data_IF_087727308776
#
_entry.id   IF_087727308776
#
_cell.length_a   1.000
_cell.length_b   1.000
_cell.length_c   1.000
_cell.angle_alpha   90.00
_cell.angle_beta   90.00
_cell.angle_gamma   90.00
#
_symmetry.space_group_name_H-M   'P 1'
#
loop_
_entity.id
_entity.type
_entity.pdbx_description
1 polymer ?
#
# COMPACT_ATOMS: atom_id res chain seq x y z
N UNK A 1 2.89 -23.98 -41.89
CA UNK A 1 3.35 -22.96 -40.47
C UNK A 1 1.58 -22.72 -39.96
N UNK A 2 1.97 -22.58 -38.45
CA UNK A 2 0.83 -22.89 -37.80
C UNK A 2 0.59 -20.92 -37.46
N UNK A 3 -0.08 -20.37 -37.91
CA UNK A 3 -0.27 -19.02 -37.89
C UNK A 3 -0.24 -18.68 -36.04
N UNK A 4 0.77 -18.33 -35.00
CA UNK A 4 0.78 -17.79 -33.66
C UNK A 4 -0.65 -16.41 -33.91
N UNK A 5 -1.27 -16.85 -33.06
CA UNK A 5 -2.67 -16.70 -32.82
C UNK A 5 -2.39 -15.68 -31.69
N UNK A 6 -1.33 -14.81 -31.98
CA UNK A 6 -1.26 -13.14 -30.80
C UNK A 6 -2.66 -12.85 -30.14
N UNK A 7 -2.82 -13.34 -29.15
CA UNK A 7 -4.38 -12.67 -28.72
C UNK A 7 -4.11 -11.47 -28.01
N UNK A 8 -4.62 -10.43 -28.52
CA UNK A 8 -4.20 -9.23 -28.19
C UNK A 8 -4.72 -8.86 -26.79
N UNK A 9 -3.74 -8.55 -25.82
CA UNK A 9 -3.61 -8.61 -24.69
C UNK A 9 -5.27 -7.43 -23.89
N UNK A 10 -6.37 -7.96 -23.40
CA UNK A 10 -6.35 -5.92 -22.86
C UNK A 10 -6.83 -6.51 -21.38
N UNK A 11 -7.12 -5.42 -20.88
CA UNK A 11 -7.24 -4.99 -19.80
C UNK A 11 -8.34 -6.31 -18.66
N UNK A 12 -8.97 -7.00 -19.36
CA UNK A 12 -9.94 -7.39 -19.43
C UNK A 12 -10.08 -9.41 -19.13
N UNK A 13 -8.32 -9.61 -19.67
CA UNK A 13 -8.05 -11.24 -20.00
C UNK A 13 -7.54 -11.69 -18.90
N UNK A 14 -7.89 -13.25 -18.74
CA UNK A 14 -8.14 -13.61 -17.56
C UNK A 14 -6.46 -13.84 -17.12
N UNK A 15 -6.03 -13.64 -15.75
CA UNK A 15 -4.83 -14.40 -15.70
C UNK A 15 -3.84 -15.49 -15.82
N UNK A 16 -4.65 -16.42 -16.37
CA UNK A 16 -4.85 -18.37 -16.82
C UNK A 16 -3.98 -17.63 -18.05
N UNK A 17 -4.20 -17.06 -18.91
CA UNK A 17 -3.41 -16.92 -20.23
C UNK A 17 -2.34 -15.85 -20.15
N UNK A 18 -1.68 -15.63 -19.22
CA UNK A 18 -0.31 -15.18 -18.50
C UNK A 18 0.82 -16.83 -18.55
N UNK A 19 2.00 -16.19 -19.15
CA UNK A 19 3.23 -17.35 -19.20
C UNK A 19 3.59 -17.71 -17.96
N UNK A 20 3.17 -18.93 -17.86
CA UNK A 20 3.73 -19.36 -16.08
C UNK A 20 2.54 -19.36 -14.66
N UNK A 21 0.98 -19.02 -15.49
CA UNK A 21 0.17 -19.41 -14.46
C UNK A 21 -0.85 -20.30 -14.98
N UNK A 22 -0.52 -21.68 -14.38
CA UNK A 22 -1.29 -22.41 -14.97
C UNK A 22 -2.67 -22.50 -14.48
N UNK A 23 -3.35 -23.68 -14.24
CA UNK A 23 -5.08 -23.86 -13.50
C UNK A 23 -4.75 -23.29 -12.29
N UNK A 24 -3.85 -24.43 -11.24
CA UNK A 24 -3.89 -24.10 -9.63
C UNK A 24 -3.28 -22.86 -9.22
N UNK A 25 -1.92 -22.25 -10.21
CA UNK A 25 -2.06 -21.15 -9.73
C UNK A 25 -2.98 -19.86 -10.17
N UNK A 26 -3.84 -20.03 -11.68
CA UNK A 26 -5.03 -19.26 -11.46
C UNK A 26 -5.71 -19.47 -10.33
N UNK A 27 -6.60 -20.43 -9.60
CA UNK A 27 -7.38 -20.71 -8.19
C UNK A 27 -6.86 -20.03 -7.36
N UNK A 28 -5.48 -19.61 -6.94
CA UNK A 28 -4.58 -19.04 -6.36
C UNK A 28 -4.49 -17.70 -6.13
N UNK A 29 -4.88 -17.10 -7.62
CA UNK A 29 -5.07 -15.99 -7.77
C UNK A 29 -6.39 -15.47 -7.65
N UNK A 30 -7.06 -16.35 -7.75
CA UNK A 30 -8.67 -16.29 -7.67
C UNK A 30 -9.27 -15.62 -5.93
N UNK A 31 -8.16 -16.79 -5.22
CA UNK A 31 -7.88 -16.71 -3.63
C UNK A 31 -8.05 -14.87 -3.39
N UNK A 32 -6.78 -14.23 -3.66
CA UNK A 32 -6.41 -12.82 -3.72
C UNK A 32 -7.76 -11.65 -4.04
N UNK A 33 -8.33 -12.69 -4.63
CA UNK A 33 -9.33 -11.38 -5.69
C UNK A 33 -8.59 -10.88 -7.00
N UNK A 34 -7.65 -11.82 -7.78
CA UNK A 34 -7.10 -11.47 -9.03
C UNK A 34 -7.70 -12.46 -10.11
N UNK A 35 -8.61 -12.22 -10.93
CA UNK A 35 -9.14 -12.72 -12.04
C UNK A 35 -8.23 -12.14 -13.54
N UNK A 36 -8.33 -10.79 -13.08
CA UNK A 36 -7.83 -10.16 -14.73
C UNK A 36 -6.46 -9.86 -14.53
N UNK A 37 -5.67 -9.84 -15.59
CA UNK A 37 -4.74 -8.71 -16.51
C UNK A 37 -4.40 -7.56 -15.51
N UNK A 38 -5.55 -6.69 -15.18
CA UNK A 38 -6.12 -5.15 -14.65
C UNK A 38 -5.74 -5.68 -13.25
N UNK A 39 -6.56 -6.58 -12.79
CA UNK A 39 -6.48 -6.69 -11.33
C UNK A 39 -5.30 -6.94 -10.41
N UNK A 40 -4.23 -7.77 -11.44
CA UNK A 40 -2.95 -7.94 -11.24
C UNK A 40 -2.45 -6.95 -11.71
N UNK A 41 -2.10 -6.10 -12.20
CA UNK A 41 -1.46 -4.57 -12.43
C UNK A 41 -2.18 -3.93 -11.12
N UNK A 42 -3.20 -3.77 -10.45
CA UNK A 42 -3.55 -3.40 -9.23
C UNK A 42 -3.66 -3.52 -8.37
N UNK A 43 -2.55 -5.02 -7.76
CA UNK A 43 -1.91 -6.36 -7.19
C UNK A 43 -1.06 -5.23 -6.66
N UNK A 44 -0.95 -4.10 -5.93
CA UNK A 44 -0.01 -3.44 -5.31
C UNK A 44 0.66 -3.80 -3.89
N UNK A 45 2.37 -3.69 -4.14
CA UNK A 45 3.12 -3.93 -2.85
C UNK A 45 3.18 -3.30 -1.85
N UNK A 46 3.00 -4.48 -0.46
CA UNK A 46 2.75 -3.82 0.69
C UNK A 46 3.95 -2.79 1.18
N UNK A 47 5.01 -3.37 0.86
CA UNK A 47 6.66 -2.97 0.94
C UNK A 47 7.64 -3.39 0.02
N UNK A 48 8.55 -2.36 0.40
CA UNK A 48 9.90 -2.97 -0.53
C UNK A 48 10.74 -3.52 0.03
N UNK A 49 12.17 -4.62 0.15
CA UNK A 49 13.12 -4.57 0.42
C UNK A 49 13.76 -3.77 -0.42
N UNK A 50 14.98 -3.35 0.61
CA UNK A 50 15.97 -2.28 -0.46
C UNK A 50 17.33 -3.16 -0.35
N UNK A 51 18.10 -3.48 -1.42
CA UNK A 51 19.12 -4.19 -1.46
C UNK A 51 20.12 -3.17 -1.57
N UNK A 52 20.10 -1.53 -1.68
CA UNK A 52 21.20 -0.83 -1.62
C UNK A 52 21.41 -0.35 -1.02
N UNK A 53 20.91 -0.77 0.38
CA UNK A 53 22.01 -0.42 1.74
C UNK A 53 21.40 -2.15 2.56
N UNK A 54 22.87 -2.01 2.06
CA UNK A 54 22.83 -3.90 2.55
C UNK A 54 23.89 -3.39 4.47
N UNK A 55 23.48 -4.26 5.06
CA UNK A 55 24.10 -3.95 6.78
C UNK A 55 25.42 -4.80 6.18
N UNK A 56 26.50 -4.53 7.06
CA UNK A 56 27.72 -5.46 7.84
C UNK A 56 27.11 -6.50 8.47
N UNK A 57 27.90 -7.87 8.48
CA UNK A 57 26.95 -8.64 9.20
C UNK A 57 27.18 -8.75 10.95
N UNK A 58 28.01 -7.47 11.48
CA UNK A 58 28.33 -7.47 12.67
C UNK A 58 26.63 -6.54 13.06
N UNK A 59 26.40 -5.36 11.82
CA UNK A 59 25.63 -4.61 12.28
C UNK A 59 24.06 -4.87 12.19
N UNK A 60 24.17 -5.92 11.64
CA UNK A 60 22.73 -6.37 11.20
C UNK A 60 21.73 -6.83 12.06
N UNK A 61 20.49 -6.42 12.52
CA UNK A 61 19.34 -6.66 13.10
C UNK A 61 19.49 -8.12 13.52
N UNK A 62 19.15 -8.66 15.16
CA UNK A 62 18.80 -9.50 15.11
C UNK A 62 17.59 -10.16 15.24
N UNK A 63 17.34 -11.38 14.37
CA UNK A 63 15.54 -12.15 14.90
C UNK A 63 14.92 -11.09 13.24
N UNK A 64 15.11 -9.86 12.97
CA UNK A 64 14.66 -9.19 12.09
C UNK A 64 14.90 -9.74 9.94
N UNK A 65 14.25 -9.63 9.30
CA UNK A 65 14.52 -9.47 7.81
C UNK A 65 15.77 -8.56 7.34
N UNK A 66 16.68 -8.47 6.82
CA UNK A 66 17.60 -7.63 6.39
C UNK A 66 18.45 -8.12 5.30
N UNK A 67 18.63 -7.32 4.68
CA UNK A 67 19.90 -7.23 3.34
C UNK A 67 21.11 -7.50 4.09
N UNK A 68 22.55 -8.71 4.05
CA UNK A 68 23.68 -8.45 4.18
C UNK A 68 24.52 -8.45 3.07
N UNK A 69 25.25 -7.93 2.85
CA UNK A 69 26.25 -8.13 1.79
C UNK A 69 27.90 -8.78 2.46
N UNK A 70 28.26 -10.01 1.84
CA UNK A 70 28.86 -10.53 2.37
C UNK A 70 30.08 -11.82 0.82
N UNK A 71 30.98 -12.10 1.15
CA UNK A 71 31.97 -12.75 0.55
C UNK A 71 31.64 -14.15 1.08
N UNK A 72 31.61 -14.87 -0.22
CA UNK A 72 31.44 -16.52 0.16
C UNK A 72 32.99 -17.04 0.65
N UNK A 73 33.49 -17.89 1.02
CA UNK A 73 34.48 -18.45 1.72
C UNK A 73 34.79 -19.40 1.42
N UNK A 74 33.23 -20.02 2.05
CA UNK A 74 33.52 -21.86 1.54
C UNK A 74 32.09 -22.25 1.43
N UNK A 75 32.23 -23.78 0.34
CA UNK A 75 31.18 -24.51 0.42
C UNK A 75 31.55 -25.78 0.90
N UNK A 76 30.95 -26.60 1.84
CA UNK A 76 31.36 -27.61 2.63
C UNK A 76 30.76 -28.67 1.44
N UNK A 77 29.83 -28.51 0.68
CA UNK A 77 29.35 -29.00 0.26
C UNK A 77 27.87 -29.68 0.90
N UNK A 78 26.76 -30.26 -0.18
CA UNK A 78 25.66 -30.93 0.94
C UNK A 78 25.74 -31.72 1.46
N UNK A 79 24.62 -31.99 2.99
CA UNK A 79 24.27 -33.43 3.66
C UNK A 79 22.50 -33.50 3.19
N UNK A 80 23.05 -35.24 3.65
CA UNK A 80 21.37 -35.25 3.51
C UNK A 80 21.34 -35.59 5.17
N UNK A 81 20.17 -34.80 5.77
CA UNK A 81 19.87 -35.15 7.16
C UNK A 81 18.87 -36.24 7.43
N UNK A 82 18.62 -37.23 8.20
CA UNK A 82 18.07 -37.72 8.58
C UNK A 82 16.43 -37.24 8.55
N UNK A 83 15.56 -38.49 8.18
CA UNK A 83 14.14 -38.09 7.00
C UNK A 83 14.36 -37.77 5.49
N UNK A 84 15.61 -38.01 5.13
CA UNK A 84 15.43 -37.63 3.87
C UNK A 84 15.67 -35.56 2.79
N UNK A 85 16.13 -34.88 4.14
CA UNK A 85 15.59 -33.32 4.03
C UNK A 85 17.52 -33.06 3.95
N UNK A 86 17.04 -32.63 2.18
CA UNK A 86 18.99 -31.93 1.71
C UNK A 86 19.13 -31.00 2.37
N UNK A 87 20.21 -30.56 3.04
CA UNK A 87 21.00 -29.13 3.37
C UNK A 87 21.89 -29.23 2.66
N UNK A 88 21.86 -27.31 2.37
CA UNK A 88 23.16 -27.08 1.64
C UNK A 88 23.79 -25.98 3.03
N UNK A 89 25.24 -26.04 2.65
CA UNK A 89 25.72 -24.57 3.48
C UNK A 89 26.98 -24.29 3.21
N UNK A 90 26.95 -22.84 3.37
CA UNK A 90 28.34 -21.99 2.90
C UNK A 90 28.48 -21.35 4.17
N UNK A 91 29.68 -20.77 4.21
CA UNK A 91 30.26 -19.64 5.04
C UNK A 91 30.64 -18.62 4.24
N UNK A 92 29.75 -17.24 4.55
CA UNK A 92 30.24 -16.20 3.66
C UNK A 92 30.81 -15.28 5.31
N UNK A 93 31.17 -13.95 4.55
CA UNK A 93 31.72 -12.92 6.04
C UNK A 93 32.35 -11.68 4.91
N UNK A 94 32.31 -10.44 5.73
CA UNK A 94 32.77 -9.40 5.39
C UNK A 94 34.17 -9.18 6.49
N UNK A 95 34.49 -8.06 6.26
CA UNK A 95 35.95 -7.59 6.90
C UNK A 95 35.52 -7.52 8.71
N UNK A 96 35.18 -8.18 9.06
CA UNK A 96 34.64 -7.99 10.45
C UNK A 96 34.31 -9.60 11.04
N UNK A 97 33.15 -10.09 10.24
CA UNK A 97 32.77 -11.07 10.86
C UNK A 97 32.29 -12.55 9.81
N UNK A 98 31.93 -13.23 10.25
CA UNK A 98 31.02 -14.64 9.85
C UNK A 98 29.16 -14.43 9.62
N UNK A 99 29.08 -15.07 8.24
CA UNK A 99 27.64 -15.38 8.68
C UNK A 99 27.29 -17.35 7.99
N UNK A 100 27.29 -17.88 8.56
CA UNK A 100 26.92 -19.44 8.85
C UNK A 100 25.21 -19.48 7.33
N UNK A 101 25.10 -19.69 6.52
CA UNK A 101 23.97 -19.62 5.24
C UNK A 101 23.87 -21.00 5.32
N UNK A 102 22.65 -21.20 5.43
CA UNK A 102 22.19 -22.65 5.44
C UNK A 102 20.92 -23.18 4.57
N UNK A 103 20.54 -23.69 3.26
CA UNK A 103 19.43 -23.92 2.69
C UNK A 103 18.78 -25.27 2.81
N UNK A 104 17.53 -25.58 3.23
CA UNK A 104 16.92 -27.35 3.07
C UNK A 104 16.52 -27.39 1.91
N UNK A 105 16.36 -27.87 1.47
CA UNK A 105 15.66 -28.88 0.36
C UNK A 105 15.58 -28.19 -1.28
N UNK A 106 17.01 -27.14 -1.07
CA UNK A 106 17.44 -26.63 -2.44
C UNK A 106 18.62 -26.79 -3.12
N UNK A 107 18.95 -28.02 -3.47
CA UNK A 107 19.93 -28.33 -3.84
C UNK A 107 20.73 -27.69 -4.82
N UNK A 108 19.90 -26.32 -5.44
CA UNK A 108 21.14 -25.85 -6.22
C UNK A 108 21.04 -24.31 -5.97
N UNK A 109 21.30 -24.05 -4.43
CA UNK A 109 20.90 -22.90 -3.85
C UNK A 109 22.65 -22.60 -4.15
N UNK A 110 23.40 -23.26 -4.16
CA UNK A 110 25.22 -23.25 -3.63
C UNK A 110 25.08 -23.31 -5.43
N UNK A 111 24.80 -23.82 -6.08
CA UNK A 111 25.40 -24.05 -7.55
C UNK A 111 26.06 -22.82 -8.05
N UNK A 112 25.37 -22.09 -8.03
CA UNK A 112 25.88 -20.58 -8.78
C UNK A 112 26.77 -19.67 -7.84
N UNK A 113 27.10 -20.11 -6.36
CA UNK A 113 27.78 -18.94 -5.94
C UNK A 113 29.08 -19.56 -5.98
N UNK A 114 29.73 -18.35 -6.56
CA UNK A 114 31.41 -18.54 -6.53
C UNK A 114 32.39 -18.29 -5.43
N UNK A 115 33.14 -19.29 -4.73
CA UNK A 115 33.93 -18.78 -3.80
C UNK A 115 35.29 -17.30 -4.08
N UNK A 116 35.43 -16.22 -3.44
CA UNK A 116 35.86 -15.45 -3.44
C UNK A 116 35.05 -13.98 -3.94
N UNK A 117 33.50 -14.36 -4.41
CA UNK A 117 32.97 -13.87 -4.70
C UNK A 117 31.47 -12.73 -3.65
N UNK A 118 31.19 -11.76 -4.17
CA UNK A 118 30.56 -10.92 -3.13
C UNK A 118 29.07 -11.08 -3.49
N UNK A 119 28.33 -11.24 -2.66
CA UNK A 119 26.70 -11.57 -2.79
C UNK A 119 26.02 -10.47 -1.96
N UNK A 120 24.58 -10.65 -2.63
CA UNK A 120 23.64 -10.08 -0.99
C UNK A 120 22.46 -10.84 -0.65
N UNK A 121 22.84 -11.15 0.90
CA UNK A 121 22.10 -11.94 1.06
C UNK A 121 20.52 -11.36 1.92
N UNK A 122 19.50 -11.72 1.87
CA UNK A 122 18.55 -11.44 2.21
C UNK A 122 17.64 -12.48 2.74
N UNK A 123 16.91 -11.88 4.42
CA UNK A 123 17.17 -13.18 5.15
C UNK A 123 16.93 -12.70 6.44
N UNK A 124 16.63 -13.51 7.52
CA UNK A 124 16.42 -12.95 9.01
C UNK A 124 17.74 -13.96 9.41
N UNK A 125 18.78 -12.79 10.11
CA UNK A 125 19.68 -13.24 10.54
C UNK A 125 19.37 -13.56 12.28
N UNK A 126 19.80 -14.89 12.92
CA UNK A 126 20.07 -15.46 13.95
C UNK A 126 21.53 -15.27 14.99
N UNK A 127 21.23 -15.50 15.80
CA UNK A 127 22.41 -16.07 16.70
C UNK A 127 22.95 -14.86 17.10
N UNK A 128 24.32 -14.84 18.33
CA UNK A 128 24.92 -14.18 18.72
C UNK A 128 26.35 -13.56 17.94
N UNK A 129 26.76 -12.37 18.34
CA UNK A 129 27.94 -11.59 17.93
C UNK A 129 28.96 -12.83 16.94
N UNK A 130 29.05 -14.02 17.95
CA UNK A 130 30.23 -15.09 17.63
C UNK A 130 30.09 -15.91 16.30
N UNK A 131 28.60 -15.73 16.45
CA UNK A 131 27.67 -17.47 15.49
C UNK A 131 26.51 -16.57 14.78
N UNK A 132 27.16 -15.75 13.36
CA UNK A 132 25.82 -15.52 13.23
C UNK A 132 25.25 -16.60 11.85
N UNK A 133 23.75 -16.93 11.78
CA UNK A 133 23.18 -17.36 10.83
C UNK A 133 22.17 -17.43 9.75
N UNK A 134 21.63 -17.27 9.16
CA UNK A 134 20.73 -17.41 7.95
C UNK A 134 20.26 -18.46 7.16
N UNK A 135 18.77 -18.57 7.27
CA UNK A 135 18.34 -19.98 6.58
C UNK A 135 17.19 -19.62 5.63
N UNK A 136 17.85 -20.22 4.61
CA UNK A 136 17.03 -20.42 3.24
C UNK A 136 17.06 -18.72 2.82
N UNK A 137 17.65 -17.61 2.76
CA UNK A 137 18.21 -16.80 2.27
C UNK A 137 17.71 -16.30 0.68
N UNK A 138 17.23 -15.20 0.34
CA UNK A 138 17.40 -15.00 -1.29
C UNK A 138 18.63 -14.46 -1.41
N UNK A 139 19.27 -14.94 -2.60
CA UNK A 139 20.72 -14.24 -3.11
C UNK A 139 20.46 -13.51 -4.47
N UNK A 140 21.41 -12.29 -4.56
CA UNK A 140 21.52 -11.34 -5.52
C UNK A 140 22.44 -11.21 -5.66
N UNK A 141 23.35 -11.42 -7.37
CA UNK A 141 24.47 -10.38 -7.94
C UNK A 141 24.64 -8.80 -7.58
N UNK A 142 25.64 -8.06 -7.76
CA UNK A 142 25.68 -6.80 -7.64
C UNK A 142 25.21 -5.80 -8.74
N UNK A 143 25.06 -7.09 -9.98
CA UNK A 143 24.53 -6.12 -11.18
C UNK A 143 22.90 -6.76 -11.31
N UNK A 144 22.04 -7.58 -10.29
CA UNK A 144 20.92 -7.84 -9.98
C UNK A 144 20.87 -6.54 -9.24
N UNK A 145 21.12 -6.20 -8.49
CA UNK A 145 20.80 -5.14 -7.52
C UNK A 145 21.04 -3.70 -8.36
N UNK A 146 22.10 -3.77 -9.17
CA UNK A 146 22.09 -2.32 -10.19
C UNK A 146 21.01 -2.01 -11.07
N UNK A 147 20.79 -3.46 -11.53
CA UNK A 147 19.44 -3.46 -12.52
C UNK A 147 17.84 -2.95 -11.85
N UNK A 148 17.76 -3.55 -10.18
CA UNK A 148 16.39 -3.49 -9.54
C UNK A 148 16.83 -3.62 -7.99
N UNK A 149 17.27 -2.35 -7.71
CA UNK A 149 17.32 -2.25 -6.05
C UNK A 149 16.55 -2.84 -5.47
N UNK A 150 15.43 -2.56 -5.64
CA UNK A 150 13.99 -2.77 -4.59
C UNK A 150 13.68 -3.83 -5.20
N UNK A 151 13.08 -4.66 -4.05
CA UNK A 151 11.98 -6.33 -4.02
C UNK A 151 10.82 -5.40 -3.56
N UNK A 152 9.89 -5.69 -4.73
CA UNK A 152 8.40 -5.52 -4.37
C UNK A 152 7.87 -6.65 -3.71
N UNK A 153 7.87 -6.40 -2.49
CA UNK A 153 6.89 -7.51 -1.38
C UNK A 153 5.64 -7.83 -1.52
N UNK A 154 4.91 -8.34 -1.91
CA UNK A 154 3.02 -8.51 -2.16
C UNK A 154 2.42 -9.54 -1.19
N UNK A 155 0.83 -8.96 -1.15
CA UNK A 155 0.27 -10.10 -0.29
C UNK A 155 0.51 -11.31 -0.70
N UNK A 156 0.53 -12.30 -0.26
CA UNK A 156 0.48 -13.58 -0.59
C UNK A 156 -0.66 -14.54 -0.07
N UNK A 157 -1.10 -15.58 -0.43
CA UNK A 157 -1.95 -16.54 -0.08
C UNK A 157 -0.98 -18.04 -0.04
N UNK A 158 -1.77 -19.40 0.37
CA UNK A 158 -0.97 -20.29 0.48
C UNK A 158 -0.65 -20.94 -0.86
N UNK A 159 -0.01 -21.20 -0.95
CA UNK A 159 0.94 -21.89 -2.41
C UNK A 159 1.25 -20.49 -3.61
N UNK A 160 0.90 -19.22 -3.38
CA UNK A 160 1.15 -18.44 -4.12
C UNK A 160 2.19 -17.05 -3.40
N UNK A 161 3.83 -17.36 -3.65
CA UNK A 161 4.70 -16.62 -3.04
C UNK A 161 4.57 -15.41 -3.30
N UNK A 162 5.46 -14.63 -3.13
CA UNK A 162 5.50 -12.62 -3.37
C UNK A 162 6.49 -12.62 -4.89
N UNK A 163 7.63 -13.81 -4.75
CA UNK A 163 8.60 -13.92 -6.27
C UNK A 163 7.25 -14.60 -7.19
N UNK A 164 6.37 -15.52 -6.99
CA UNK A 164 5.35 -15.93 -8.29
C UNK A 164 4.92 -14.46 -8.57
N UNK A 165 4.32 -13.89 -7.67
CA UNK A 165 3.18 -12.98 -8.18
C UNK A 165 4.36 -11.41 -8.80
N UNK A 166 5.38 -11.30 -8.19
CA UNK A 166 6.46 -10.23 -8.52
C UNK A 166 6.83 -11.13 -10.33
N UNK A 167 6.97 -11.86 -10.89
CA UNK A 167 7.47 -12.14 -12.02
C UNK A 167 6.49 -12.72 -12.75
N UNK A 168 4.98 -12.80 -12.32
CA UNK A 168 3.70 -12.60 -13.58
C UNK A 168 3.44 -10.98 -13.94
N UNK A 169 3.87 -9.95 -12.95
CA UNK A 169 3.59 -8.69 -12.86
C UNK A 169 4.52 -8.02 -13.53
N UNK A 170 5.50 -8.58 -13.48
CA UNK A 170 7.04 -8.07 -14.51
C UNK A 170 6.60 -8.49 -16.35
N UNK A 171 6.30 -9.64 -16.26
CA UNK A 171 5.85 -9.81 -17.78
C UNK A 171 4.63 -8.46 -18.58
N UNK A 172 3.73 -8.08 -17.56
CA UNK A 172 2.89 -7.16 -18.07
C UNK A 172 3.54 -5.65 -17.97
N UNK A 173 4.01 -5.20 -17.20
CA UNK A 173 4.99 -4.12 -17.09
C UNK A 173 5.13 -3.24 -18.52
N UNK A 174 5.12 -3.68 -19.56
CA UNK A 174 5.88 -3.58 -20.78
C UNK A 174 4.45 -3.01 -21.31
N UNK A 175 3.42 -3.65 -20.75
CA UNK A 175 1.93 -3.12 -21.25
C UNK A 175 0.78 -2.88 -20.22
N UNK A 176 1.44 -1.61 -18.88
CA UNK A 176 1.07 -0.76 -18.46
C UNK A 176 -0.34 0.07 -18.80
N UNK A 177 -0.16 0.48 -20.31
CA UNK A 177 -1.22 0.87 -20.82
C UNK A 177 -2.72 0.01 -21.20
N UNK A 178 -2.66 -0.74 -20.78
CA UNK A 178 -3.89 -1.81 -20.64
C UNK A 178 -4.63 -0.97 -19.44
N UNK A 179 -4.08 -0.59 -18.37
CA UNK A 179 -4.61 0.26 -17.81
C UNK A 179 -4.96 1.53 -17.98
N UNK A 180 -6.43 2.13 -18.20
CA UNK A 180 -6.74 3.73 -18.63
C UNK A 180 -6.58 4.38 -17.68
N UNK A 181 -5.69 5.91 -18.44
CA UNK A 181 -5.87 6.51 -17.47
C UNK A 181 -7.10 7.35 -16.59
N UNK A 182 -7.89 7.49 -15.70
CA UNK A 182 -9.15 8.35 -15.27
C UNK A 182 -9.12 9.73 -15.09
N UNK A 183 -7.57 10.14 -15.08
CA UNK A 183 -7.81 11.31 -14.60
C UNK A 183 -6.94 12.36 -16.34
N UNK A 184 -7.79 13.80 -16.34
CA UNK A 184 -7.82 14.31 -17.28
C UNK A 184 -6.20 15.05 -17.13
N UNK A 185 -5.44 15.25 -18.41
CA UNK A 185 -4.21 15.84 -18.33
C UNK A 185 -4.09 17.01 -17.21
N UNK A 186 -4.75 18.15 -17.30
CA UNK A 186 -4.78 19.10 -16.23
C UNK A 186 -4.45 18.90 -14.90
N UNK A 187 -5.48 17.79 -14.56
CA UNK A 187 -5.64 17.10 -13.22
C UNK A 187 -3.97 16.30 -12.86
N UNK A 188 -3.33 15.90 -13.68
CA UNK A 188 -2.19 15.51 -13.81
C UNK A 188 -0.84 16.23 -13.19
N UNK A 189 -0.66 17.51 -14.48
CA UNK A 189 -0.01 18.42 -14.48
C UNK A 189 -0.30 19.21 -13.46
N UNK A 190 -1.71 19.94 -12.42
CA UNK A 190 -1.67 20.57 -11.79
C UNK A 190 -1.18 20.47 -10.22
N UNK A 191 -1.64 18.92 -9.69
CA UNK A 191 -1.19 18.21 -8.83
C UNK A 191 0.04 17.37 -9.42
N UNK A 192 0.63 17.56 -9.69
CA UNK A 192 2.19 16.93 -10.61
C UNK A 192 2.49 15.83 -9.93
N UNK A 193 0.91 14.54 -10.52
CA UNK A 193 0.94 13.41 -10.54
C UNK A 193 1.66 12.74 -11.48
N UNK A 194 2.25 11.38 -11.72
CA UNK A 194 2.55 10.80 -12.61
C UNK A 194 1.56 10.11 -13.73
N UNK A 195 1.13 10.06 -14.99
CA UNK A 195 0.60 9.44 -15.78
C UNK A 195 0.22 7.37 -15.29
N UNK A 196 -0.88 6.97 -14.90
CA UNK A 196 -1.68 5.87 -14.49
C UNK A 196 -0.15 4.77 -15.17
N UNK A 197 0.28 4.77 -16.08
CA UNK A 197 1.03 3.64 -16.86
C UNK A 197 2.62 4.17 -16.07
N UNK A 198 3.03 4.90 -16.06
CA UNK A 198 4.29 5.31 -15.31
C UNK A 198 4.21 4.91 -13.79
N UNK A 199 2.64 5.12 -13.01
CA UNK A 199 2.81 5.04 -11.78
C UNK A 199 2.93 3.31 -11.12
N UNK A 200 2.16 2.84 -12.35
CA UNK A 200 1.98 0.79 -12.50
C UNK A 200 3.28 0.81 -12.59
N UNK A 201 3.52 0.72 -13.49
CA UNK A 201 5.68 0.69 -13.24
C UNK A 201 6.13 0.83 -12.49
N UNK A 202 6.36 2.35 -11.88
CA UNK A 202 7.04 2.84 -10.57
C UNK A 202 6.79 1.77 -9.50
N UNK A 203 5.45 1.64 -9.06
CA UNK A 203 5.12 1.26 -7.98
C UNK A 203 5.51 -0.53 -7.99
N UNK A 204 5.58 -0.66 -9.07
CA UNK A 204 5.94 -2.75 -8.82
C UNK A 204 7.37 -2.49 -9.42
N UNK A 205 8.37 -1.73 -9.86
CA UNK A 205 9.56 -2.06 -9.65
C UNK A 205 10.02 -0.48 -9.77
N UNK A 206 10.44 0.33 -8.60
CA UNK A 206 10.75 1.64 -8.58
C UNK A 206 12.53 1.39 -9.09
N UNK A 207 12.79 2.24 -9.56
CA UNK A 207 14.27 2.70 -9.83
C UNK A 207 15.21 3.26 -7.97
N UNK A 208 14.28 4.19 -7.77
CA UNK A 208 14.62 5.13 -6.35
C UNK A 208 13.46 5.01 -5.41
N UNK A 209 13.49 5.23 -3.99
CA UNK A 209 12.67 5.27 -3.22
C UNK A 209 12.09 6.55 -3.39
N UNK A 210 11.85 7.55 -4.30
CA UNK A 210 11.41 9.01 -4.67
C UNK A 210 10.25 8.78 -5.89
N UNK A 211 10.70 7.51 -6.91
CA UNK A 211 9.96 7.38 -7.54
C UNK A 211 8.77 6.08 -6.78
N UNK A 212 9.39 5.50 -6.05
CA UNK A 212 8.02 4.62 -5.57
C UNK A 212 6.93 5.38 -4.31
N UNK A 213 7.67 6.61 -3.89
CA UNK A 213 6.94 7.42 -3.20
C UNK A 213 5.89 8.09 -4.34
N UNK A 214 6.36 9.09 -5.30
CA UNK A 214 5.34 9.45 -6.18
C UNK A 214 4.64 8.89 -6.82
N UNK A 215 5.24 7.20 -7.47
CA UNK A 215 3.84 6.50 -7.75
C UNK A 215 2.86 6.70 -6.77
N UNK A 216 3.53 5.80 -5.61
CA UNK A 216 2.38 5.83 -4.38
C UNK A 216 1.58 7.24 -4.36
N UNK A 217 2.06 8.22 -4.41
CA UNK A 217 0.96 9.60 -4.40
C UNK A 217 -0.03 9.27 -5.29
N UNK A 218 0.69 9.15 -6.58
CA UNK A 218 -0.59 9.11 -7.70
C UNK A 218 -2.05 8.31 -7.63
N UNK A 219 -1.42 6.52 -6.61
CA UNK A 219 -2.43 5.78 -6.88
C UNK A 219 -3.32 6.22 -5.61
N UNK A 220 -2.82 6.63 -4.26
CA UNK A 220 -3.50 7.35 -3.37
C UNK A 220 -4.45 8.22 -3.91
N UNK A 221 -4.16 9.25 -4.82
CA UNK A 221 -4.40 10.06 -5.17
C UNK A 221 -5.61 9.79 -5.95
N UNK A 222 -5.51 8.78 -6.55
CA UNK A 222 -6.84 8.66 -7.77
C UNK A 222 -7.60 7.64 -6.57
N UNK A 223 -7.26 6.57 -5.60
CA UNK A 223 -8.58 6.32 -5.12
C UNK A 223 -9.27 7.09 -3.94
N UNK A 224 -8.54 7.96 -3.43
CA UNK A 224 -9.22 8.47 -2.52
C UNK A 224 -10.33 9.61 -3.33
N UNK A 225 -9.87 10.07 -4.39
CA UNK A 225 -10.75 10.99 -5.68
C UNK A 225 -11.82 9.95 -5.56
N UNK A 226 -11.87 8.78 -6.67
CA UNK A 226 -13.02 8.32 -6.95
C UNK A 226 -13.86 8.00 -5.48
N UNK A 227 -13.38 7.54 -4.06
CA UNK A 227 -14.38 7.72 -3.19
C UNK A 227 -14.70 9.06 -2.70
N UNK A 228 -13.94 10.33 -2.75
CA UNK A 228 -14.58 11.57 -2.77
C UNK A 228 -16.16 11.79 -3.74
N UNK A 229 -15.70 11.70 -4.76
CA UNK A 229 -17.06 11.84 -5.92
C UNK A 229 -18.17 10.70 -6.04
N UNK A 230 -17.52 9.04 -5.36
CA UNK A 230 -18.93 8.66 -4.93
C UNK A 230 -19.60 8.94 -3.45
N UNK A 231 -18.96 9.49 -2.97
CA UNK A 231 -19.86 10.53 -1.36
C UNK A 231 -20.12 11.28 -1.90
N UNK A 232 -19.81 12.82 -2.74
CA UNK A 232 -20.10 13.57 -3.15
C UNK A 232 -21.71 13.34 -3.97
N UNK A 233 -21.60 11.93 -4.75
CA UNK A 233 -23.19 11.57 -5.96
C UNK A 233 -24.05 11.22 -4.75
N UNK A 234 -23.48 10.76 -3.51
CA UNK A 234 -24.82 10.21 -2.35
C UNK A 234 -24.99 11.36 -1.94
N UNK A 235 -23.92 12.79 -1.47
CA UNK A 235 -24.93 13.66 -0.85
C UNK A 235 -25.62 14.25 -1.56
N UNK A 236 -25.32 14.39 -2.78
CA UNK A 236 -25.99 15.19 -4.12
C UNK A 236 -27.62 14.70 -4.35
N UNK A 237 -27.70 13.11 -4.54
CA UNK A 237 -28.85 12.31 -3.87
C UNK A 237 -29.56 12.75 -2.93
N UNK A 238 -29.35 12.99 -1.63
CA UNK A 238 -29.57 12.60 -0.56
C UNK A 238 -30.19 15.00 0.23
N UNK A 239 -29.34 15.68 -1.06
CA UNK A 239 -29.72 17.12 -0.97
C UNK A 239 -30.72 17.18 -1.43
N UNK A 240 -31.59 16.49 -2.34
CA UNK A 240 -32.82 16.89 -3.29
C UNK A 240 -33.81 16.58 -2.31
N UNK A 241 -33.93 16.16 -0.65
CA UNK A 241 -34.74 16.42 0.47
C UNK A 241 -35.14 17.97 0.79
N UNK A 242 -35.94 18.74 0.38
CA UNK A 242 -36.48 19.81 0.80
C UNK A 242 -36.16 20.32 2.41
N UNK A 243 -35.28 21.03 2.55
CA UNK A 243 -35.47 21.49 3.84
C UNK A 243 -36.51 22.39 4.70
N UNK A 244 -37.11 22.90 5.77
CA UNK A 244 -37.84 24.43 5.51
C UNK A 244 -37.22 25.17 5.69
N UNK A 245 -36.59 25.92 5.35
CA UNK A 245 -36.26 27.36 5.15
C UNK A 245 -36.24 27.92 7.02
N UNK A 246 -35.77 27.69 7.80
CA UNK A 246 -35.85 28.36 9.06
C UNK A 246 -35.59 29.56 9.09
N UNK A 247 -36.30 30.91 9.67
CA UNK A 247 -35.98 32.06 9.46
C UNK A 247 -34.67 32.35 10.47
N UNK A 248 -33.80 33.01 10.13
CA UNK A 248 -32.33 32.68 10.94
C UNK A 248 -32.31 33.54 12.35
N UNK A 249 -31.99 32.63 13.12
CA UNK A 249 -31.96 33.65 14.23
C UNK A 249 -30.71 33.93 14.76
N UNK A 250 -31.02 35.08 15.47
CA UNK A 250 -29.95 36.11 16.14
C UNK A 250 -29.33 35.22 17.41
N UNK A 251 -28.20 34.91 17.47
CA UNK A 251 -27.72 33.91 18.78
C UNK A 251 -27.45 34.25 19.74
N UNK A 252 -27.48 35.54 19.70
CA UNK A 252 -26.93 36.56 20.86
C UNK A 252 -27.65 36.54 21.87
N UNK A 253 -29.16 36.41 21.76
CA UNK A 253 -29.61 36.16 23.70
C UNK A 253 -29.73 34.70 23.76
N UNK A 254 -29.16 33.49 23.02
CA UNK A 254 -28.97 32.47 23.64
C UNK A 254 -27.28 32.56 24.28
N UNK A 255 -26.44 33.25 24.00
CA UNK A 255 -24.84 33.25 24.71
C UNK A 255 -25.45 34.10 25.76
N UNK A 256 -26.03 35.05 25.96
CA UNK A 256 -26.21 35.74 27.01
C UNK A 256 -26.96 35.08 27.98
N UNK A 257 -27.30 33.87 27.92
CA UNK A 257 -28.25 32.96 28.69
C UNK A 257 -27.45 32.50 29.80
N UNK A 258 -25.59 32.43 28.81
CA UNK A 258 -25.01 31.46 29.97
C UNK A 258 -24.28 31.84 30.95
N UNK A 259 -24.04 30.89 31.45
CA UNK A 259 -23.01 31.68 32.76
C UNK A 259 -21.51 31.50 32.16
N UNK A 260 -21.27 31.19 31.31
CA UNK A 260 -20.06 31.62 30.93
C UNK A 260 -19.61 31.95 29.09
N UNK A 261 -18.18 32.27 28.62
CA UNK A 261 -18.31 32.87 27.44
C UNK A 261 -17.84 31.43 26.35
N UNK A 262 -18.33 31.23 25.54
CA UNK A 262 -18.56 30.74 24.50
C UNK A 262 -16.72 30.76 23.61
N UNK A 263 -16.55 29.85 23.32
CA UNK A 263 -15.31 29.28 22.77
C UNK A 263 -15.65 30.20 21.02
N UNK A 264 -14.30 30.69 20.34
CA UNK A 264 -14.45 31.10 18.81
C UNK A 264 -15.01 30.09 17.92
N UNK A 265 -14.41 28.87 18.38
CA UNK A 265 -14.65 27.70 17.35
C UNK A 265 -16.22 27.27 17.74
N UNK A 266 -16.64 27.39 19.16
CA UNK A 266 -18.08 27.28 19.24
C UNK A 266 -19.37 28.31 18.97
N UNK A 267 -18.22 29.20 18.39
CA UNK A 267 -19.29 30.73 17.79
C UNK A 267 -19.42 30.20 16.18
N UNK A 268 -18.49 30.31 15.53
CA UNK A 268 -18.48 29.17 14.32
C UNK A 268 -18.95 28.58 13.75
N UNK A 269 -19.27 27.54 14.66
CA UNK A 269 -20.04 26.10 14.23
C UNK A 269 -21.20 26.68 14.42
N UNK A 270 -22.07 27.31 15.63
CA UNK A 270 -23.19 27.96 15.37
C UNK A 270 -23.61 28.58 14.22
N UNK A 271 -22.98 29.53 13.85
CA UNK A 271 -22.58 30.53 12.70
C UNK A 271 -23.09 29.62 11.34
N UNK A 272 -22.60 28.41 11.48
CA UNK A 272 -22.31 28.13 9.98
C UNK A 272 -23.94 26.80 10.03
N UNK A 273 -24.14 26.52 10.99
CA UNK A 273 -25.08 25.75 11.53
C UNK A 273 -26.13 26.61 11.27
N UNK A 274 -26.90 27.70 11.60
CA UNK A 274 -27.58 28.96 11.74
C UNK A 274 -27.57 28.74 10.32
N UNK A 275 -26.64 29.12 9.36
CA UNK A 275 -26.48 29.34 8.29
C UNK A 275 -27.55 28.13 7.21
N UNK A 276 -27.06 27.00 7.30
CA UNK A 276 -27.30 25.75 6.59
C UNK A 276 -29.11 25.93 6.95
N UNK A 277 -29.03 25.89 8.29
CA UNK A 277 -30.74 26.25 8.63
C UNK A 277 -31.35 26.94 7.70
N UNK A 278 -31.32 28.09 7.89
CA UNK A 278 -31.74 29.38 6.90
C UNK A 278 -32.12 28.75 5.45
N UNK A 279 -31.07 27.70 4.64
CA UNK A 279 -31.22 27.29 3.24
C UNK A 279 -32.29 26.84 3.03
N UNK A 280 -32.31 26.18 1.48
CA UNK A 280 -33.67 25.29 1.18
C UNK A 280 -33.31 24.08 1.21
N UNK A 281 -32.08 23.27 1.61
CA UNK A 281 -31.87 21.93 1.66
C UNK A 281 -31.65 21.82 2.91
N UNK A 282 -32.07 20.54 3.66
CA UNK A 282 -31.77 20.14 4.71
C UNK A 282 -30.78 19.64 4.88
N UNK A 283 -30.59 20.16 6.44
CA UNK A 283 -29.04 20.31 7.07
C UNK A 283 -28.61 18.76 7.31
N UNK A 284 -27.33 18.13 6.86
CA UNK A 284 -26.58 16.61 7.32
C UNK A 284 -25.72 17.36 7.84
N UNK A 285 -25.01 17.94 9.42
CA UNK A 285 -23.69 17.69 9.28
C UNK A 285 -23.16 17.64 10.58
N UNK A 286 -21.84 16.95 10.53
CA UNK A 286 -21.48 16.60 11.16
C UNK A 286 -20.50 17.52 12.38
N UNK A 287 -20.55 17.51 13.49
CA UNK A 287 -19.94 17.99 14.75
C UNK A 287 -18.71 17.27 15.57
N UNK A 288 -17.44 17.71 14.93
CA UNK A 288 -16.09 17.05 15.42
C UNK A 288 -15.77 17.87 16.47
N UNK A 289 -15.36 16.94 17.59
CA UNK A 289 -14.12 18.13 18.36
C UNK A 289 -14.03 16.95 20.03
N UNK A 290 -13.05 16.98 20.35
CA UNK A 290 -12.47 16.57 21.98
C UNK A 290 -13.42 16.21 22.65
N UNK A 291 -13.72 15.43 23.93
CA UNK A 291 -14.12 14.83 24.97
C UNK A 291 -14.48 16.60 25.92
N UNK A 292 -15.39 16.88 26.07
CA UNK A 292 -15.41 18.39 27.08
C UNK A 292 -15.59 19.34 26.47
N UNK A 293 -15.12 19.17 25.00
CA UNK A 293 -15.29 20.70 24.10
C UNK A 293 -16.57 21.54 23.63
N UNK A 294 -17.26 20.84 24.60
CA UNK A 294 -19.00 21.50 24.63
C UNK A 294 -19.89 21.16 23.24
N UNK A 295 -19.49 20.29 22.64
CA UNK A 295 -20.16 19.66 20.94
C UNK A 295 -22.19 19.64 21.84
N UNK A 296 -22.47 19.80 22.45
CA UNK A 296 -23.72 19.76 23.02
C UNK A 296 -24.29 21.05 23.03
N UNK A 297 -23.26 21.79 24.25
CA UNK A 297 -23.79 23.47 23.52
C UNK A 297 -24.14 23.87 22.22
N UNK A 298 -23.60 23.30 21.66
CA UNK A 298 -23.52 23.49 19.90
C UNK A 298 -24.54 22.89 19.63
N UNK A 299 -24.89 21.77 20.13
CA UNK A 299 -26.38 21.55 19.36
C UNK A 299 -27.49 22.06 20.04
N UNK A 300 -27.59 22.59 21.42
CA UNK A 300 -28.44 23.49 22.24
C UNK A 300 -28.59 24.66 21.70
N UNK A 301 -27.85 25.68 21.30
CA UNK A 301 -27.80 26.94 20.33
C UNK A 301 -28.60 26.46 19.26
N UNK A 302 -28.31 25.62 18.57
CA UNK A 302 -29.13 24.71 17.07
C UNK A 302 -30.63 24.49 17.30
N UNK A 303 -30.75 24.16 18.55
CA UNK A 303 -32.00 23.17 19.09
C UNK A 303 -32.29 24.53 19.46
N UNK A 304 -32.52 25.62 19.88
CA UNK A 304 -32.61 26.72 20.35
C UNK A 304 -33.07 27.78 19.47
N UNK A 305 -32.08 27.69 18.21
CA UNK A 305 -32.73 28.69 17.07
C UNK A 305 -33.92 28.03 16.18
N UNK A 306 -33.79 26.15 16.19
CA UNK A 306 -35.21 26.29 15.78
C UNK A 306 -36.59 26.23 16.65
N UNK A 307 -36.56 26.52 17.64
CA UNK A 307 -37.40 26.33 18.72
C UNK A 307 -37.79 27.93 18.18
N UNK A 308 -36.91 28.86 18.03
CA UNK A 308 -37.06 30.58 17.72
C UNK A 308 -37.71 30.47 16.25
N UNK A 309 -37.50 29.75 15.46
CA UNK A 309 -38.06 29.82 14.24
C UNK A 309 -39.86 29.14 14.41
N UNK A 310 -40.33 29.02 15.36
CA UNK A 310 -41.05 27.87 15.40
C UNK A 310 -41.75 26.49 14.96
N UNK A 311 -40.41 26.37 14.82
CA UNK A 311 -40.68 24.41 14.60
C UNK A 311 -40.17 23.58 15.56
N UNK A 312 -40.13 22.24 15.67
CA UNK A 312 -39.94 21.28 16.82
C UNK A 312 -38.47 20.75 16.35
N UNK A 313 -37.50 20.48 17.47
CA UNK A 313 -36.57 19.81 17.69
C UNK A 313 -36.76 18.62 18.35
N UNK A 314 -35.69 17.38 18.01
CA UNK A 314 -35.46 15.95 19.35
C UNK A 314 -34.14 16.23 19.22
N UNK A 315 -33.74 15.67 20.59
CA UNK A 315 -32.53 15.15 20.75
C UNK A 315 -32.09 13.45 21.25
N UNK A 316 -31.16 12.73 20.40
CA UNK A 316 -31.39 11.22 21.30
C UNK A 316 -29.95 11.16 21.41
#
# INVERSE_FOLDING_TARGET
>A
MPTENRTTLTQDTPVRYLKGVGPKTAERFEKLGIVTLADLLCHYPRRYIDFSKPYSIAEAPADTECVVKAEVFAKPGGRILPGGRRMERITAGDDVASLEITWFNNPYATQKLQLGQEYYFQGIVTGGMLRRQMVNPQVRTAEQIQAAPFEAVYPQTEGLSSSVISRCIRQLLPHAELLPDPLPPEMLQKYRLLPKAEAVRAIHCPATEEQAAAARRRLIYEELLVLQLGIGRMRSRGAAATGAPMRRADPAPFWQSLPFAPTGAQRRAVEEILTDMAGDTAMNRLLQGDVGSGKTLVAAAAIWACIRAGYQAALL
#
